data_IF_900341980369
#
_entry.id   IF_900341980369
#
_cell.length_a   1.000
_cell.length_b   1.000
_cell.length_c   1.000
_cell.angle_alpha   90.00
_cell.angle_beta   90.00
_cell.angle_gamma   90.00
#
_symmetry.space_group_name_H-M   'P 1'
#
loop_
_entity.id
_entity.type
_entity.pdbx_description
1 polymer ?
#
# COMPACT_ATOMS: atom_id res chain seq x y z
N UNK A 1 -15.02 -18.10 -22.71
CA UNK A 1 -13.65 -17.95 -22.39
C UNK A 1 -13.49 -16.75 -22.18
N UNK A 2 -14.05 -15.68 -22.94
CA UNK A 2 -13.87 -14.06 -22.75
C UNK A 2 -14.13 -14.06 -21.49
N UNK A 3 -14.92 -14.45 -20.85
CA UNK A 3 -15.40 -14.04 -19.31
C UNK A 3 -14.70 -14.31 -18.41
N UNK A 4 -14.14 -15.36 -18.43
CA UNK A 4 -13.29 -16.09 -17.47
C UNK A 4 -11.74 -15.09 -18.20
N UNK A 5 -11.29 -14.49 -18.51
CA UNK A 5 -10.27 -13.73 -18.64
C UNK A 5 -10.17 -12.52 -17.96
N UNK A 6 -11.52 -11.95 -18.54
CA UNK A 6 -11.56 -10.49 -17.93
C UNK A 6 -12.02 -10.48 -15.93
N UNK A 7 -12.77 -11.91 -15.48
CA UNK A 7 -12.69 -11.86 -14.66
C UNK A 7 -11.06 -12.05 -14.02
N UNK A 8 -10.19 -12.88 -14.57
CA UNK A 8 -8.90 -13.16 -13.91
C UNK A 8 -8.29 -11.81 -14.04
N UNK A 9 -8.28 -11.10 -14.85
CA UNK A 9 -7.62 -9.93 -14.79
C UNK A 9 -8.18 -8.69 -13.73
N UNK A 10 -9.23 -8.80 -13.91
CA UNK A 10 -9.69 -8.01 -12.15
C UNK A 10 -9.48 -8.18 -11.09
N UNK A 11 -9.00 -9.54 -10.66
CA UNK A 11 -8.54 -10.45 -9.66
C UNK A 11 -7.39 -9.60 -9.11
N UNK A 12 -6.43 -9.58 -10.99
CA UNK A 12 -4.73 -9.10 -10.76
C UNK A 12 -5.04 -7.87 -10.28
N UNK A 13 -6.16 -7.25 -11.49
CA UNK A 13 -5.82 -5.30 -10.82
C UNK A 13 -6.22 -5.45 -9.20
N UNK A 14 -7.14 -5.72 -8.55
CA UNK A 14 -7.18 -5.76 -6.90
C UNK A 14 -5.85 -6.32 -6.43
N UNK A 15 -4.97 -7.25 -6.77
CA UNK A 15 -3.89 -8.03 -6.29
C UNK A 15 -3.05 -6.96 -5.85
N UNK A 16 -2.69 -6.42 -7.22
CA UNK A 16 -1.50 -4.58 -7.75
C UNK A 16 -2.14 -4.03 -6.59
N UNK A 17 -3.42 -3.10 -6.73
CA UNK A 17 -3.35 -2.53 -6.14
C UNK A 17 -3.30 -2.50 -4.66
N UNK A 18 -3.43 -3.39 -3.94
CA UNK A 18 -3.37 -4.03 -2.62
C UNK A 18 -1.54 -4.21 -2.01
N UNK A 19 -0.93 -4.92 -3.10
CA UNK A 19 0.40 -5.16 -2.97
C UNK A 19 0.88 -3.37 -2.17
N UNK A 20 0.71 -2.45 -2.73
CA UNK A 20 1.79 -1.14 -1.90
C UNK A 20 1.33 -1.35 -0.22
N UNK A 21 0.25 -1.41 0.15
CA UNK A 21 0.06 -1.58 1.14
C UNK A 21 0.53 -2.57 2.26
N UNK A 22 0.26 -4.13 1.33
CA UNK A 22 0.78 -5.48 2.21
C UNK A 22 2.66 -4.61 2.08
N UNK A 23 3.69 -3.93 1.63
CA UNK A 23 5.00 -3.63 1.81
C UNK A 23 4.42 -2.65 2.84
N UNK A 24 4.36 -2.02 2.95
CA UNK A 24 4.25 -0.80 3.93
C UNK A 24 3.87 -1.42 5.41
N UNK A 25 3.09 -2.04 4.81
CA UNK A 25 3.18 -2.98 6.39
C UNK A 25 3.95 -4.03 6.47
N UNK A 26 4.33 -4.56 6.16
CA UNK A 26 5.56 -5.92 6.04
C UNK A 26 6.95 -4.44 6.62
N UNK A 27 7.17 -3.68 5.82
CA UNK A 27 8.72 -3.10 6.27
C UNK A 27 7.97 -2.11 8.14
N UNK A 28 7.26 -1.87 8.17
CA UNK A 28 6.63 -1.30 9.81
C UNK A 28 6.65 -2.35 10.46
N UNK A 29 6.16 -3.33 10.31
CA UNK A 29 6.18 -4.56 11.12
C UNK A 29 8.01 -5.42 11.55
N UNK A 30 8.91 -5.21 10.15
CA UNK A 30 10.19 -5.89 10.12
C UNK A 30 10.76 -4.33 11.27
N UNK A 31 10.34 -3.05 10.89
CA UNK A 31 11.26 -2.22 11.60
C UNK A 31 11.03 -2.23 12.98
N UNK A 32 9.49 -2.51 13.69
CA UNK A 32 9.04 -2.68 14.33
C UNK A 32 9.98 -3.81 15.28
N UNK A 33 10.24 -5.13 15.05
CA UNK A 33 11.08 -6.00 15.32
C UNK A 33 12.33 -5.62 15.64
N UNK A 34 13.00 -5.05 14.47
CA UNK A 34 14.54 -4.94 14.31
C UNK A 34 15.04 -3.51 14.99
N UNK A 35 14.37 -3.02 15.21
CA UNK A 35 14.56 -1.41 15.60
C UNK A 35 14.95 -0.80 14.38
N UNK A 36 14.73 0.51 14.39
CA UNK A 36 14.78 1.76 13.57
C UNK A 36 16.26 2.66 14.34
N UNK A 37 16.42 3.51 13.65
CA UNK A 37 17.17 5.27 13.88
C UNK A 37 16.19 5.77 13.61
N UNK A 38 15.66 6.66 14.34
CA UNK A 38 14.85 7.80 13.51
C UNK A 38 15.91 9.31 13.13
N UNK A 39 15.63 9.20 11.88
CA UNK A 39 16.10 10.25 10.93
C UNK A 39 15.07 11.74 11.13
N UNK A 40 16.08 13.17 11.60
CA UNK A 40 15.01 13.92 11.50
C UNK A 40 14.13 14.83 12.39
N UNK A 41 13.29 13.81 13.26
CA UNK A 41 11.88 13.99 14.22
C UNK A 41 12.79 14.20 15.02
N UNK A 42 13.90 14.46 15.57
CA UNK A 42 14.40 15.15 17.01
C UNK A 42 13.67 16.59 16.65
N UNK A 43 12.75 16.80 17.37
CA UNK A 43 12.17 18.02 17.94
C UNK A 43 12.34 17.94 19.37
N UNK A 44 13.55 18.31 19.58
CA UNK A 44 14.58 18.23 20.88
C UNK A 44 14.59 17.05 21.94
N UNK A 45 14.17 16.09 21.62
CA UNK A 45 15.03 14.54 21.90
C UNK A 45 15.91 14.12 21.10
N UNK A 46 16.91 14.25 21.33
CA UNK A 46 18.14 13.23 21.01
C UNK A 46 17.33 11.81 20.87
N UNK A 47 17.25 11.02 20.26
CA UNK A 47 16.79 9.67 20.52
C UNK A 47 18.42 9.05 20.51
N UNK A 48 18.76 8.83 21.83
CA UNK A 48 19.97 8.43 22.18
C UNK A 48 20.51 6.69 21.61
N UNK A 49 19.22 5.87 20.46
CA UNK A 49 19.81 4.49 20.04
C UNK A 49 18.15 4.42 19.54
N UNK A 50 18.37 3.26 18.89
CA UNK A 50 17.46 2.63 18.24
C UNK A 50 15.85 2.42 19.05
N UNK A 51 14.86 2.70 18.39
CA UNK A 51 13.19 2.63 18.61
C UNK A 51 12.83 1.13 18.27
N UNK A 52 12.10 1.04 19.10
CA UNK A 52 11.28 -0.61 18.80
C UNK A 52 9.68 -0.52 19.06
N UNK A 53 9.20 -1.63 18.72
CA UNK A 53 7.38 -1.87 18.40
C UNK A 53 7.01 -0.95 18.07
N UNK A 54 6.02 -0.84 18.74
CA UNK A 54 4.73 0.53 18.56
C UNK A 54 5.44 1.95 17.93
N UNK A 55 6.48 2.21 18.50
CA UNK A 55 6.65 3.46 18.16
C UNK A 55 7.75 3.40 16.75
N UNK A 56 8.35 2.57 16.59
CA UNK A 56 9.09 2.03 15.61
C UNK A 56 8.12 2.81 14.27
N UNK A 57 7.32 1.48 14.62
CA UNK A 57 5.89 1.39 13.53
C UNK A 57 5.25 2.41 13.09
N UNK A 58 5.46 3.50 13.92
CA UNK A 58 4.70 4.76 13.93
C UNK A 58 5.37 5.89 13.18
N UNK A 59 6.84 5.69 13.28
CA UNK A 59 7.86 6.30 12.89
C UNK A 59 8.26 6.14 11.39
N UNK A 60 8.20 4.39 10.99
CA UNK A 60 8.11 3.88 9.64
C UNK A 60 6.90 4.61 8.90
N UNK A 61 5.74 4.10 9.25
CA UNK A 61 4.80 3.90 8.76
C UNK A 61 4.11 5.84 8.34
N UNK A 62 4.77 6.71 8.99
CA UNK A 62 4.62 8.14 8.70
C UNK A 62 5.29 8.42 7.94
N UNK A 63 6.93 7.92 7.66
CA UNK A 63 7.97 8.13 6.51
C UNK A 63 7.49 7.69 5.45
N UNK A 64 6.87 6.53 5.51
CA UNK A 64 6.60 5.56 4.13
C UNK A 64 5.37 6.60 3.56
N UNK A 65 4.28 6.73 4.21
CA UNK A 65 3.11 7.02 3.69
C UNK A 65 3.79 8.71 3.25
N UNK A 66 4.77 9.67 3.63
CA UNK A 66 4.74 10.80 3.56
C UNK A 66 5.58 10.39 2.36
N UNK A 67 6.72 9.72 2.10
CA UNK A 67 7.55 9.97 1.33
C UNK A 67 6.88 8.87 -0.16
N UNK A 68 6.09 7.77 0.01
CA UNK A 68 5.37 6.94 -0.53
C UNK A 68 4.62 7.68 -1.28
N UNK A 69 3.40 8.78 -0.94
CA UNK A 69 2.69 9.47 -0.97
C UNK A 69 3.22 10.75 -2.14
N UNK A 70 4.71 10.93 -1.47
CA UNK A 70 4.98 12.30 -2.33
C UNK A 70 5.24 11.54 -4.05
N UNK A 71 5.83 10.13 -3.75
CA UNK A 71 6.88 9.71 -4.99
C UNK A 71 5.32 8.61 -6.13
N UNK A 72 4.88 8.31 -5.29
CA UNK A 72 3.75 6.90 -5.95
C UNK A 72 2.33 7.24 -5.68
N UNK A 73 1.60 8.33 -4.71
CA UNK A 73 0.67 8.40 -4.53
C UNK A 73 -0.50 8.90 -5.34
N UNK A 74 0.28 9.30 -6.38
CA UNK A 74 -0.82 9.62 -7.94
C UNK A 74 -0.78 8.41 -8.17
N UNK A 75 0.36 7.95 -8.75
CA UNK A 75 0.19 6.18 -9.99
C UNK A 75 -0.54 5.54 -8.98
N UNK A 76 -0.44 5.45 -7.37
CA UNK A 76 -1.95 4.25 -6.96
C UNK A 76 -3.23 5.04 -6.98
N UNK A 77 -3.12 5.89 -6.61
CA UNK A 77 -4.53 6.58 -6.82
C UNK A 77 -5.04 5.98 -8.53
N UNK A 78 -4.45 6.51 -9.12
CA UNK A 78 -5.07 6.09 -10.76
C UNK A 78 -5.40 4.73 -10.89
N UNK A 79 -4.42 4.09 -10.13
CA UNK A 79 -4.47 2.43 -10.35
C UNK A 79 -5.54 1.72 -9.72
N UNK A 80 -6.02 2.34 -8.29
CA UNK A 80 -7.03 2.12 -7.47
C UNK A 80 -8.19 2.45 -8.35
N UNK A 81 -8.43 3.34 -8.89
CA UNK A 81 -9.48 4.56 -9.73
C UNK A 81 -9.64 3.55 -11.04
N UNK A 82 -8.68 3.05 -11.58
CA UNK A 82 -8.66 1.97 -13.31
C UNK A 82 -9.30 0.70 -12.38
N UNK A 83 -9.15 -0.16 -11.39
CA UNK A 83 -9.15 -1.11 -11.02
C UNK A 83 -10.71 -0.91 -10.47
N UNK A 84 -11.52 -0.49 -9.40
CA UNK A 84 -13.00 0.22 -9.12
C UNK A 84 -13.31 0.24 -10.43
N UNK A 85 -13.41 1.15 -11.90
CA UNK A 85 -14.08 1.30 -13.14
C UNK A 85 -13.78 -0.26 -13.49
N UNK A 86 -12.78 -0.33 -13.66
CA UNK A 86 -12.67 -1.85 -14.25
C UNK A 86 -13.84 -3.46 -14.00
N UNK A 87 -13.45 -3.15 -12.56
CA UNK A 87 -14.45 -4.40 -11.35
C UNK A 87 -15.85 -3.87 -11.80
N UNK A 88 -16.25 -2.66 -12.04
CA UNK A 88 -17.71 -2.55 -12.33
C UNK A 88 -18.21 -2.80 -13.40
N UNK A 89 -17.33 -2.49 -14.75
CA UNK A 89 -17.44 -3.10 -15.87
C UNK A 89 -17.43 -4.61 -16.32
N UNK A 90 -16.22 -4.95 -15.24
CA UNK A 90 -16.32 -7.04 -15.23
C UNK A 90 -17.52 -7.49 -14.65
N UNK A 91 -18.32 -6.96 -13.77
CA UNK A 91 -19.54 -7.32 -13.04
C UNK A 91 -20.91 -7.26 -13.52
N UNK A 92 -20.85 -6.07 -14.77
CA UNK A 92 -21.76 -5.69 -15.34
C UNK A 92 -21.66 -6.52 -16.53
N UNK A 93 -20.44 -6.64 -17.88
CA UNK A 93 -20.30 -7.76 -18.61
C UNK A 93 -20.97 -8.85 -18.13
N UNK A 94 -20.43 -9.31 -17.46
CA UNK A 94 -20.53 -10.84 -16.80
C UNK A 94 -22.08 -11.38 -16.15
N UNK A 95 -22.64 -10.27 -15.91
CA UNK A 95 -24.42 -10.17 -15.53
C UNK A 95 -24.66 -9.58 -16.80
N UNK A 96 -24.34 -9.63 -17.91
CA UNK A 96 -25.15 -9.24 -19.43
C UNK A 96 -24.94 -10.66 -20.01
N UNK A 97 -24.14 -11.11 -20.19
CA UNK A 97 -23.36 -11.82 -20.74
C UNK A 97 -23.95 -13.75 -19.83
N UNK A 98 -24.83 -14.08 -19.50
CA UNK A 98 -25.52 -15.00 -19.11
C UNK A 98 -25.72 -15.89 -19.78
#
# INVERSE_FOLDING_TARGET
MKKKIFIAIDVLLILLSVTPIGLVLYDCINRAINGVSPWGDGYGLDYPGMIYGYEAFRYEFRFDVFWGLAIFGIPWACLILTTIIFTVFTVMYAKNNK
#
